data_IF_417113400843
#
_entry.id   IF_417113400843
#
_cell.length_a   1.000
_cell.length_b   1.000
_cell.length_c   1.000
_cell.angle_alpha   90.00
_cell.angle_beta   90.00
_cell.angle_gamma   90.00
#
_symmetry.space_group_name_H-M   'P 1'
#
loop_
_entity.id
_entity.type
_entity.pdbx_description
1 polymer ?
#
# COMPACT_ATOMS: atom_id res chain seq x y z
N UNK A 1 6.97 10.34 7.51
CA UNK A 1 6.54 9.26 7.43
C UNK A 1 7.94 8.29 7.48
N UNK A 2 8.12 7.13 8.41
CA UNK A 2 9.18 6.20 8.58
C UNK A 2 9.14 5.46 7.29
N UNK A 3 8.16 5.00 6.27
CA UNK A 3 8.52 4.36 5.07
C UNK A 3 9.31 5.55 3.95
N UNK A 4 9.13 6.55 4.50
CA UNK A 4 9.77 7.81 3.61
C UNK A 4 11.48 7.11 3.81
N UNK A 5 12.06 7.34 4.90
CA UNK A 5 12.94 7.32 5.29
C UNK A 5 13.48 5.84 5.00
N UNK A 6 13.10 5.09 5.32
CA UNK A 6 13.64 3.37 4.95
C UNK A 6 13.62 3.24 3.34
N UNK A 7 12.53 4.38 2.33
CA UNK A 7 12.61 4.05 1.04
C UNK A 7 14.52 4.69 1.09
N UNK A 8 14.74 5.35 1.54
CA UNK A 8 16.32 6.22 1.45
C UNK A 8 17.03 5.11 1.88
N UNK A 9 17.25 4.71 3.04
CA UNK A 9 18.10 3.92 3.77
C UNK A 9 18.25 2.54 2.80
N UNK A 10 17.77 1.89 2.48
CA UNK A 10 17.43 0.73 1.46
C UNK A 10 17.71 0.68 0.08
N UNK A 11 17.63 2.08 -0.41
CA UNK A 11 18.30 2.45 -1.65
C UNK A 11 19.06 1.35 -2.26
N UNK A 12 20.37 1.53 -1.59
CA UNK A 12 21.62 0.86 -2.20
C UNK A 12 21.30 -0.44 -2.35
N UNK A 13 20.46 -1.19 -1.77
CA UNK A 13 20.46 -2.43 -1.57
C UNK A 13 19.20 -3.34 -2.81
N UNK A 14 18.12 -1.87 -3.22
CA UNK A 14 17.33 -2.13 -4.23
C UNK A 14 16.40 -3.26 -3.84
N UNK A 15 15.50 -2.40 -2.71
CA UNK A 15 14.43 -2.98 -1.57
C UNK A 15 13.35 -1.67 -1.38
N UNK A 16 12.27 -2.04 -2.43
CA UNK A 16 11.44 -0.81 -2.28
C UNK A 16 10.70 -1.25 -0.56
N UNK A 17 10.31 0.36 -0.30
CA UNK A 17 9.49 0.46 0.89
C UNK A 17 8.61 1.29 0.78
N UNK A 18 7.36 1.03 0.53
CA UNK A 18 6.09 1.87 0.49
C UNK A 18 5.25 1.58 1.74
N UNK A 19 4.04 2.16 2.17
CA UNK A 19 2.64 1.80 2.40
C UNK A 19 1.74 1.88 1.97
N UNK A 20 0.96 0.75 2.11
CA UNK A 20 -0.61 0.97 1.68
C UNK A 20 -1.60 1.41 2.18
N UNK A 21 -2.60 1.45 2.41
CA UNK A 21 -3.72 1.95 2.94
C UNK A 21 -4.91 0.48 2.01
N UNK A 22 -5.41 -0.68 2.79
CA UNK A 22 -6.42 -1.93 2.32
C UNK A 22 -7.71 -0.90 2.29
N UNK A 23 -8.42 0.05 2.21
CA UNK A 23 -9.18 0.35 2.54
C UNK A 23 -9.88 0.27 3.96
N UNK A 24 -11.46 0.59 4.11
CA UNK A 24 -11.99 0.18 5.45
C UNK A 24 -12.81 -1.43 4.79
N UNK A 25 -12.08 -2.16 5.48
CA UNK A 25 -12.54 -3.64 5.05
C UNK A 25 -13.30 -4.47 6.17
N UNK A 26 -14.06 -5.40 5.38
CA UNK A 26 -14.81 -5.95 6.70
C UNK A 26 -14.15 -7.41 6.79
N UNK A 27 -13.03 -7.02 8.51
CA UNK A 27 -12.93 -7.78 8.88
C UNK A 27 -12.94 -7.33 10.90
N UNK A 28 -12.52 -8.28 11.61
CA UNK A 28 -12.88 -8.03 13.27
C UNK A 28 -12.33 -6.58 13.28
N UNK A 29 -11.66 -5.86 12.97
CA UNK A 29 -11.51 -4.90 13.25
C UNK A 29 -11.80 -3.71 12.41
N UNK A 30 -11.90 -3.65 11.33
CA UNK A 30 -13.26 -3.09 10.24
C UNK A 30 -14.50 -2.73 10.51
N UNK A 31 -15.29 -3.93 11.38
CA UNK A 31 -16.02 -4.43 11.91
C UNK A 31 -17.51 -4.58 10.65
N UNK A 32 -18.85 -5.02 10.86
CA UNK A 32 -19.75 -5.17 9.77
C UNK A 32 -20.07 -4.17 8.85
N UNK A 33 -20.50 -3.14 9.28
CA UNK A 33 -20.25 -1.79 8.56
C UNK A 33 -19.16 -1.46 7.41
N UNK A 34 -17.69 -2.14 7.53
CA UNK A 34 -16.83 -1.74 6.61
C UNK A 34 -17.73 -2.06 5.24
N UNK A 35 -17.18 -0.74 4.17
CA UNK A 35 -17.94 -0.39 3.02
C UNK A 35 -17.07 -1.99 1.81
N UNK A 36 -15.66 -2.58 2.38
CA UNK A 36 -15.14 -3.19 1.34
C UNK A 36 -14.78 -4.52 2.03
N UNK A 37 -14.70 -5.40 0.79
CA UNK A 37 -14.65 -6.97 1.33
C UNK A 37 -12.93 -7.41 1.09
N UNK A 38 -12.93 -8.44 2.04
CA UNK A 38 -11.51 -9.34 2.58
C UNK A 38 -10.71 -9.29 0.85
N UNK A 39 -11.74 -10.10 -0.29
CA UNK A 39 -11.19 -10.43 -1.59
C UNK A 39 -10.78 -9.14 -2.01
N UNK A 40 -12.06 -8.47 -2.08
CA UNK A 40 -11.51 -7.36 -2.80
C UNK A 40 -10.38 -6.92 -2.48
N UNK A 41 -10.05 -6.29 -1.28
CA UNK A 41 -9.03 -5.29 -0.83
C UNK A 41 -7.53 -6.09 -0.72
N UNK A 42 -7.54 -7.33 -0.61
CA UNK A 42 -6.02 -7.89 -0.69
C UNK A 42 -5.84 -8.16 -2.14
N UNK A 43 -6.88 -8.49 -3.20
CA UNK A 43 -6.39 -8.29 -4.80
C UNK A 43 -6.24 -6.78 -5.12
N UNK A 44 -6.58 -6.11 -4.68
CA UNK A 44 -6.55 -4.73 -5.01
C UNK A 44 -4.63 -4.48 -4.47
N UNK A 45 -4.00 -4.83 -3.17
CA UNK A 45 -3.39 -4.60 -2.52
C UNK A 45 -2.02 -5.41 -3.34
N UNK A 46 -2.40 -6.36 -3.96
CA UNK A 46 -1.25 -7.40 -4.97
C UNK A 46 -1.50 -6.68 -6.12
N UNK A 47 -2.37 -5.90 -6.41
CA UNK A 47 -2.20 -5.47 -8.09
C UNK A 47 -1.36 -4.13 -8.14
N UNK A 48 -1.24 -3.60 -6.46
CA UNK A 48 -0.20 -2.38 -6.37
C UNK A 48 1.09 -2.88 -6.63
N UNK A 49 1.19 -3.71 -5.21
CA UNK A 49 2.49 -4.87 -5.17
C UNK A 49 2.94 -4.81 -6.80
N UNK A 50 2.28 -5.43 -7.52
CA UNK A 50 3.09 -5.98 -8.50
C UNK A 50 3.07 -5.03 -9.58
N UNK A 51 2.99 -3.51 -9.60
CA UNK A 51 2.84 -2.51 -9.94
C UNK A 51 4.31 -1.97 -9.62
N UNK A 52 5.09 -2.21 -8.52
CA UNK A 52 5.90 -1.32 -8.04
C UNK A 52 7.37 -1.80 -8.66
N UNK A 53 8.08 -0.73 -8.90
CA UNK A 53 9.23 -1.02 -9.35
C UNK A 53 10.38 0.66 -9.39
N UNK A 54 11.73 0.48 -9.46
CA UNK A 54 12.55 1.36 -9.26
C UNK A 54 12.49 2.88 -8.62
N UNK A 55 12.81 3.48 -9.10
CA UNK A 55 12.47 4.83 -7.72
C UNK A 55 11.03 5.47 -7.76
N UNK A 56 10.62 5.03 -8.58
CA UNK A 56 9.11 5.92 -8.92
C UNK A 56 8.16 4.61 -7.50
N UNK A 57 8.53 3.56 -7.44
CA UNK A 57 7.50 3.12 -6.69
C UNK A 57 7.92 2.64 -4.95
N UNK A 58 9.23 3.11 -4.52
CA UNK A 58 9.60 3.25 -3.19
C UNK A 58 8.78 5.06 -2.22
N UNK A 59 8.75 4.98 -1.51
CA UNK A 59 8.74 6.18 -0.48
C UNK A 59 7.01 6.36 -0.52
N UNK A 60 6.07 5.91 -1.30
CA UNK A 60 5.46 6.07 -1.58
C UNK A 60 3.83 5.71 -0.67
N UNK A 61 2.96 6.27 -0.84
CA UNK A 61 1.48 5.72 -0.31
C UNK A 61 0.66 5.50 -1.07
N UNK A 62 -0.29 4.48 -1.22
CA UNK A 62 -0.93 3.57 -2.34
C UNK A 62 -2.08 3.34 -1.42
N UNK A 63 -3.35 3.83 -2.29
CA UNK A 63 -4.72 3.06 -2.22
C UNK A 63 -4.58 1.70 -2.43
N UNK A 64 -4.63 0.86 -1.65
CA UNK A 64 -5.03 -0.75 -2.32
C UNK A 64 -5.73 -1.10 -2.97
N UNK A 65 -7.05 -0.30 -2.92
CA UNK A 65 -8.28 -0.72 -3.91
C UNK A 65 -8.30 0.13 -5.13
N UNK A 66 -7.71 1.32 -5.31
CA UNK A 66 -7.63 2.49 -6.48
C UNK A 66 -6.63 2.28 -7.33
N UNK A 67 -5.66 2.39 -6.46
CA UNK A 67 -4.30 1.85 -6.85
C UNK A 67 -3.31 3.60 -6.88
N UNK A 68 -4.15 4.21 -6.42
CA UNK A 68 -4.04 5.81 -6.31
C UNK A 68 -2.99 5.86 -5.32
N UNK A 69 -2.09 7.18 -5.50
CA UNK A 69 -0.96 7.67 -4.42
C UNK A 69 -1.95 9.02 -3.69
N UNK A 70 -1.98 8.45 -2.27
CA UNK A 70 -3.02 9.10 -1.33
C UNK A 70 -1.47 10.41 -0.91
N UNK A 71 -1.76 11.13 -0.53
CA UNK A 71 -0.54 12.07 0.14
C UNK A 71 -1.08 11.89 2.04
N UNK A 72 0.48 12.06 2.07
CA UNK A 72 0.56 12.00 3.61
C UNK A 72 0.28 13.05 4.78
#
# INVERSE_FOLDING_TARGET
MITTKMSLDLKNEGILATAIHPGWVKTDMGGPTASIDTVKSVTGCMSVMEKLHGEEGTGKFYHGVTGDTIGW
#
